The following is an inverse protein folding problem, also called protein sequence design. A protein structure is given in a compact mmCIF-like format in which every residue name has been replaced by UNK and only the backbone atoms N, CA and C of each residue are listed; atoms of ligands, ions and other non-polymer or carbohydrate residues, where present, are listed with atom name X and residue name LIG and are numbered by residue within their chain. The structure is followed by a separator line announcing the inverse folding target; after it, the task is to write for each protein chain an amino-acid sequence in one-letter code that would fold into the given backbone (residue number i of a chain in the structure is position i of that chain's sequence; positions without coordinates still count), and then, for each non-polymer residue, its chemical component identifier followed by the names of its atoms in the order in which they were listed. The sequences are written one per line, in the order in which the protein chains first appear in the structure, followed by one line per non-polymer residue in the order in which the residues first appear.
data_IF_026065704913
#
_entry.id   IF_026065704913
#
_cell.length_a   1.000
_cell.length_b   1.000
_cell.length_c   1.000
_cell.angle_alpha   90.00
_cell.angle_beta   90.00
_cell.angle_gamma   90.00
#
_symmetry.space_group_name_H-M   'P 1'
#
loop_
_entity.id
_entity.type
_entity.pdbx_description
1 polymer ?
#
# COMPACT_ATOMS: atom_id res chain seq x y z
N UNK A 1 -19.31 -35.61 -17.47
CA UNK A 1 -19.85 -34.77 -16.51
C UNK A 1 -20.75 -34.01 -17.21
N UNK A 2 -21.74 -33.57 -16.61
CA UNK A 2 -22.82 -33.70 -18.16
C UNK A 2 -22.69 -32.17 -18.30
N UNK A 3 -22.78 -31.92 -19.58
CA UNK A 3 -22.74 -30.27 -20.48
C UNK A 3 -23.50 -29.53 -19.71
N UNK A 4 -24.50 -29.36 -18.97
CA UNK A 4 -25.16 -28.52 -18.30
C UNK A 4 -24.47 -27.84 -17.22
N UNK A 5 -23.73 -28.67 -16.45
CA UNK A 5 -22.88 -28.28 -15.47
C UNK A 5 -21.51 -27.32 -15.65
N UNK A 6 -21.13 -27.71 -17.35
CA UNK A 6 -19.71 -27.37 -17.70
C UNK A 6 -20.48 -25.96 -18.39
N UNK A 7 -21.52 -25.55 -19.13
CA UNK A 7 -22.34 -24.32 -19.36
C UNK A 7 -22.71 -23.21 -18.23
N UNK A 8 -23.22 -23.83 -16.84
CA UNK A 8 -23.46 -23.25 -16.24
C UNK A 8 -22.24 -22.57 -15.24
N UNK A 9 -21.35 -23.31 -15.53
CA UNK A 9 -19.78 -22.41 -14.44
C UNK A 9 -19.74 -21.65 -15.74
N UNK A 10 -18.97 -21.83 -17.04
CA UNK A 10 -18.62 -21.03 -17.81
C UNK A 10 -19.75 -20.05 -17.69
N UNK A 11 -20.55 -19.54 -17.68
CA UNK A 11 -21.72 -18.45 -17.92
C UNK A 11 -21.05 -17.81 -16.00
N UNK A 12 -21.39 -18.35 -15.45
CA UNK A 12 -20.73 -17.51 -13.70
C UNK A 12 -19.49 -17.26 -13.65
N UNK A 13 -18.81 -17.86 -13.85
CA UNK A 13 -16.62 -17.45 -14.27
C UNK A 13 -17.49 -15.95 -15.49
N UNK A 14 -17.53 -16.21 -16.63
CA UNK A 14 -17.75 -15.05 -17.40
C UNK A 14 -18.28 -13.97 -17.27
N UNK A 15 -19.49 -14.06 -15.97
CA UNK A 15 -20.38 -13.00 -15.72
C UNK A 15 -19.21 -12.22 -14.24
N UNK A 16 -18.50 -13.14 -13.57
CA UNK A 16 -17.84 -12.91 -12.37
C UNK A 16 -17.02 -11.74 -12.69
N UNK A 17 -16.14 -12.28 -13.80
CA UNK A 17 -14.97 -11.59 -14.85
C UNK A 17 -15.56 -10.41 -15.89
N UNK A 18 -17.06 -10.45 -16.25
CA UNK A 18 -17.35 -9.15 -16.83
C UNK A 18 -17.74 -8.32 -15.60
N UNK A 19 -18.61 -8.62 -14.49
CA UNK A 19 -18.26 -7.93 -13.55
C UNK A 19 -17.36 -7.20 -13.10
N UNK A 20 -16.16 -7.85 -13.18
CA UNK A 20 -15.23 -7.09 -12.11
C UNK A 20 -14.56 -5.76 -13.23
N UNK A 21 -14.57 -6.46 -14.65
CA UNK A 21 -13.64 -5.05 -15.28
C UNK A 21 -15.07 -4.14 -15.69
N UNK A 22 -16.41 -4.16 -15.49
CA UNK A 22 -17.06 -3.21 -15.83
C UNK A 22 -17.23 -2.41 -14.03
N UNK A 23 -15.83 -1.09 -14.44
CA UNK A 23 -15.97 -0.25 -13.68
C UNK A 23 -16.59 1.26 -13.86
N UNK A 24 -17.48 1.53 -13.60
CA UNK A 24 -18.08 2.76 -13.50
C UNK A 24 -17.02 4.34 -14.38
N UNK A 25 -17.07 4.86 -14.96
CA UNK A 25 -15.87 5.83 -16.32
C UNK A 25 -15.87 6.82 -14.45
N UNK A 26 -16.94 7.28 -13.74
CA UNK A 26 -16.44 7.49 -13.07
C UNK A 26 -15.44 7.37 -11.87
N UNK A 27 -15.52 6.38 -11.62
CA UNK A 27 -14.80 5.46 -10.68
C UNK A 27 -13.17 5.82 -11.49
N UNK A 28 -12.98 5.52 -12.38
CA UNK A 28 -11.86 5.74 -13.00
C UNK A 28 -11.18 7.35 -13.36
N UNK A 29 -12.23 7.75 -13.32
CA UNK A 29 -11.67 9.37 -13.12
C UNK A 29 -11.53 9.75 -11.82
N UNK A 30 -12.14 9.55 -11.09
CA UNK A 30 -11.61 9.79 -9.45
C UNK A 30 -10.37 8.79 -8.82
N UNK A 31 -10.32 7.70 -9.46
CA UNK A 31 -8.98 6.79 -9.23
C UNK A 31 -7.77 7.93 -9.81
N UNK A 32 -8.27 8.25 -11.02
CA UNK A 32 -7.11 8.80 -11.63
C UNK A 32 -6.50 10.19 -11.00
N UNK A 33 -7.41 10.69 -10.97
CA UNK A 33 -7.49 12.69 -10.31
C UNK A 33 -6.65 12.11 -9.19
N UNK A 34 -7.05 10.93 -7.76
CA UNK A 34 -6.57 10.94 -6.34
C UNK A 34 -5.39 10.49 -6.56
N UNK A 35 -4.73 8.98 -7.34
CA UNK A 35 -3.83 9.42 -7.61
C UNK A 35 -2.88 10.27 -8.35
N UNK A 36 -2.98 10.89 -9.31
CA UNK A 36 -2.26 11.67 -9.85
C UNK A 36 -1.89 13.03 -8.95
N UNK A 37 -3.19 13.51 -7.84
CA UNK A 37 -2.56 14.39 -7.24
C UNK A 37 -1.67 13.75 -5.97
N UNK A 38 -2.20 12.54 -5.75
CA UNK A 38 -1.45 12.18 -4.30
C UNK A 38 -0.06 11.78 -4.83
N UNK A 39 0.50 11.54 -5.83
CA UNK A 39 1.71 11.21 -6.38
C UNK A 39 2.44 12.33 -6.68
N UNK A 40 1.82 13.24 -7.40
CA UNK A 40 2.22 14.49 -8.01
C UNK A 40 2.76 15.51 -6.29
N UNK A 41 2.10 15.37 -6.00
CA UNK A 41 2.63 15.53 -4.24
C UNK A 41 3.69 15.06 -3.89
N UNK A 42 3.94 14.09 -3.76
CA UNK A 42 5.24 13.14 -3.05
C UNK A 42 6.44 13.42 -4.40
N UNK A 43 5.70 13.08 -5.65
CA UNK A 43 7.60 13.49 -6.71
C UNK A 43 7.44 15.21 -6.25
N UNK A 44 6.77 16.10 -6.57
CA UNK A 44 6.81 17.19 -6.07
C UNK A 44 7.84 17.85 -4.32
N UNK A 45 7.37 17.35 -3.65
CA UNK A 45 8.06 17.42 -2.50
C UNK A 45 9.69 16.85 -2.02
N UNK A 46 9.32 15.58 -3.03
CA UNK A 46 11.19 14.76 -3.08
C UNK A 46 12.11 15.25 -4.17
N UNK A 47 11.38 16.09 -5.39
CA UNK A 47 12.02 16.80 -6.76
C UNK A 47 13.44 17.19 -5.91
N UNK A 48 14.02 17.08 -6.49
CA UNK A 48 15.70 17.55 -6.02
C UNK A 48 16.28 17.54 -4.57
N UNK A 49 15.85 16.71 -3.87
CA UNK A 49 16.18 15.97 -2.32
C UNK A 49 16.69 14.75 -2.40
N UNK A 50 16.44 13.58 -3.74
CA UNK A 50 17.14 12.78 -3.80
C UNK A 50 17.88 12.58 -4.58
N UNK A 51 18.62 11.95 -5.15
CA UNK A 51 19.50 11.44 -6.49
C UNK A 51 18.54 10.63 -6.84
N UNK A 52 18.36 10.81 -8.60
CA UNK A 52 17.40 10.14 -9.72
C UNK A 52 17.42 8.35 -9.32
N UNK A 53 17.79 7.57 -9.24
CA UNK A 53 17.72 6.27 -8.93
C UNK A 53 16.81 6.33 -7.33
N UNK A 54 17.63 6.72 -6.61
CA UNK A 54 16.43 6.42 -5.32
C UNK A 54 15.20 6.92 -4.93
N UNK A 55 14.79 8.64 -6.26
CA UNK A 55 13.85 9.03 -6.15
C UNK A 55 12.68 8.09 -7.22
N UNK A 56 13.29 7.53 -8.25
CA UNK A 56 12.28 6.78 -8.66
C UNK A 56 11.75 5.23 -7.84
N UNK A 57 12.51 4.56 -7.65
CA UNK A 57 12.27 3.71 -5.89
C UNK A 57 11.47 3.88 -5.17
N UNK A 58 11.76 5.03 -4.76
CA UNK A 58 10.60 5.50 -3.48
C UNK A 58 9.32 5.73 -4.43
N UNK A 59 9.27 6.46 -5.13
CA UNK A 59 8.02 6.63 -5.91
C UNK A 59 7.70 4.98 -6.44
N UNK A 60 8.09 4.01 -7.23
CA UNK A 60 7.59 2.85 -7.02
C UNK A 60 7.06 2.39 -5.96
N UNK A 61 7.53 2.75 -5.18
CA UNK A 61 6.56 1.53 -3.59
C UNK A 61 5.31 2.36 -3.60
N UNK A 62 4.91 4.13 -3.52
CA UNK A 62 3.66 4.43 -3.42
C UNK A 62 2.79 4.16 -4.53
N UNK A 63 3.65 4.19 -6.04
CA UNK A 63 3.25 4.16 -7.17
C UNK A 63 2.25 2.53 -6.72
N UNK A 64 2.25 1.55 -6.00
CA UNK A 64 1.92 0.60 -5.86
C UNK A 64 0.67 0.80 -4.61
N UNK A 65 1.05 1.60 -4.36
CA UNK A 65 0.31 2.27 -2.75
C UNK A 65 -1.27 2.64 -3.58
N UNK A 66 -0.82 4.03 -4.34
CA UNK A 66 -1.74 4.21 -5.20
C UNK A 66 -2.67 3.53 -6.07
N UNK A 67 -2.44 2.46 -6.39
CA UNK A 67 -3.04 1.67 -6.85
C UNK A 67 -4.25 0.96 -5.94
N UNK A 68 -4.05 0.44 -4.76
CA UNK A 68 -4.74 -0.01 -3.92
C UNK A 68 -5.86 1.35 -3.60
N UNK A 69 -5.39 2.44 -2.71
CA UNK A 69 -5.49 3.35 -1.86
C UNK A 69 -6.81 4.31 -3.07
N UNK A 70 -6.60 4.19 -4.04
CA UNK A 70 -7.55 4.94 -5.01
C UNK A 70 -8.09 4.24 -6.28
N UNK A 71 -7.47 2.65 -6.42
CA UNK A 71 -8.49 2.13 -7.52
C UNK A 71 -9.27 0.49 -6.87
N UNK A 72 -8.79 0.45 -5.84
CA UNK A 72 -9.17 -0.94 -4.86
C UNK A 72 -9.71 -0.32 -3.55
N UNK A 73 -9.87 0.79 -3.48
CA UNK A 73 -10.62 1.59 -2.28
C UNK A 73 -11.27 0.47 -1.14
N UNK A 74 -12.08 -0.29 -1.12
CA UNK A 74 -13.02 -1.74 -0.24
C UNK A 74 -12.00 -2.65 0.38
N UNK A 75 -11.06 -2.63 -0.16
CA UNK A 75 -9.64 -3.16 -0.09
C UNK A 75 -9.68 -3.28 1.36
N UNK A 76 -9.46 -4.34 2.21
CA UNK A 76 -8.86 -4.31 3.72
C UNK A 76 -6.95 -3.55 3.78
N UNK A 77 -6.33 -4.33 2.91
CA UNK A 77 -5.35 -3.80 2.45
C UNK A 77 -4.69 -2.63 2.15
N UNK A 78 -5.75 -1.86 1.76
CA UNK A 78 -5.99 -0.17 1.45
C UNK A 78 -6.36 0.67 2.65
N UNK A 79 -6.90 -0.12 3.52
CA UNK A 79 -7.30 0.99 4.34
C UNK A 79 -6.17 1.97 5.86
N UNK A 80 -6.56 3.19 6.10
CA UNK A 80 -5.10 3.52 7.11
C UNK A 80 -4.49 3.02 7.26
N UNK A 81 -5.08 2.15 8.18
CA UNK A 81 -3.85 1.28 9.37
C UNK A 81 -3.68 0.60 8.92
N UNK A 82 -3.74 0.21 7.39
CA UNK A 82 -2.79 -0.89 6.24
C UNK A 82 -1.93 -0.17 5.55
N UNK A 83 -2.07 1.12 5.19
CA UNK A 83 -1.58 2.23 4.66
C UNK A 83 -0.40 2.66 5.46
N UNK A 84 -0.37 3.46 6.52
CA UNK A 84 0.69 3.94 7.37
C UNK A 84 1.26 2.62 8.03
N UNK A 85 0.94 1.58 8.78
CA UNK A 85 1.37 1.22 9.34
C UNK A 85 1.97 0.25 8.89
N UNK A 86 1.89 -0.62 7.17
CA UNK A 86 2.76 -1.21 6.51
C UNK A 86 3.77 -0.73 5.84
N UNK A 87 3.55 0.46 5.55
CA UNK A 87 5.01 1.37 5.33
C UNK A 87 6.10 1.79 6.36
N UNK A 88 5.24 2.08 7.66
CA UNK A 88 6.44 2.32 9.01
C UNK A 88 7.06 1.24 8.99
N UNK A 89 6.18 0.08 9.67
CA UNK A 89 6.86 -1.20 9.96
C UNK A 89 7.55 -1.71 8.87
N UNK A 90 7.26 -1.84 7.29
CA UNK A 90 8.73 -2.32 6.44
C UNK A 90 9.82 -1.32 6.18
N UNK A 91 10.00 -0.27 6.38
CA UNK A 91 10.57 0.50 6.73
C UNK A 91 11.39 0.52 7.91
N UNK A 92 10.90 0.35 8.89
CA UNK A 92 11.78 0.01 10.24
C UNK A 92 12.31 -0.96 10.12
N UNK A 93 12.10 -2.45 9.88
CA UNK A 93 12.44 -3.55 9.07
C UNK A 93 13.50 -3.93 8.07
N UNK A 94 13.12 -3.18 7.10
CA UNK A 94 14.55 -2.61 6.09
C UNK A 94 15.53 -2.40 6.55
N UNK A 95 15.36 -0.57 7.53
CA UNK A 95 16.45 -0.18 7.70
C UNK A 95 17.45 -0.87 9.00
N UNK A 96 16.19 -1.90 9.66
CA UNK A 96 17.27 -2.86 10.50
C UNK A 96 18.45 -3.66 10.08
N UNK A 97 17.80 -4.83 9.26
CA UNK A 97 18.08 -5.64 8.03
C UNK A 97 19.30 -5.01 7.39
N UNK A 98 19.53 -4.18 6.83
CA UNK A 98 20.61 -3.10 6.08
C UNK A 98 21.81 -3.11 7.07
N UNK A 99 21.41 -2.64 8.20
CA UNK A 99 22.38 -2.46 9.34
C UNK A 99 23.29 -3.64 9.93
N UNK A 100 21.76 -4.51 9.87
CA UNK A 100 22.77 -5.88 10.63
C UNK A 100 23.55 -6.70 9.37
N UNK A 101 22.76 -6.64 7.89
CA UNK A 101 23.54 -7.29 7.34
C UNK A 101 23.64 -6.71 5.93
N UNK A 102 24.91 -5.73 6.00
CA UNK A 102 25.18 -4.59 5.06
C UNK A 102 25.69 -4.94 3.88
N UNK A 103 26.78 -6.03 3.33
CA UNK A 103 27.10 -6.04 2.71
C UNK A 103 26.90 -7.64 1.91
N UNK A 104 25.60 -7.93 2.28
CA UNK A 104 25.12 -9.20 1.40
C UNK A 104 23.92 -9.08 1.08
N UNK A 105 23.76 -8.33 0.30
CA UNK A 105 22.61 -7.90 -0.38
C UNK A 105 21.14 -9.41 -1.18
N UNK A 106 22.26 -10.13 -1.16
CA UNK A 106 21.11 -11.35 -1.82
C UNK A 106 20.72 -12.04 -0.53
N UNK A 107 21.12 -12.03 0.86
CA UNK A 107 20.62 -11.96 1.80
C UNK A 107 19.52 -11.01 2.42
N UNK A 108 20.07 -10.37 2.15
CA UNK A 108 19.64 -8.69 3.08
C UNK A 108 18.10 -8.39 2.16
N UNK A 109 18.08 -8.43 0.83
CA UNK A 109 16.92 -7.92 0.25
C UNK A 109 15.77 -9.20 0.61
N UNK A 110 16.16 -10.51 0.49
CA UNK A 110 14.55 -11.16 0.64
C UNK A 110 14.54 -11.14 2.02
N UNK A 111 15.65 -11.21 3.23
CA UNK A 111 15.18 -11.08 5.06
C UNK A 111 14.41 -9.99 4.58
N UNK A 112 14.97 -9.10 4.58
CA UNK A 112 14.26 -7.78 4.86
C UNK A 112 12.84 -7.75 4.23
N UNK A 113 12.42 -8.01 3.25
CA UNK A 113 10.66 -8.19 2.60
C UNK A 113 10.47 -9.53 3.37
N UNK A 114 10.85 -10.81 3.83
CA UNK A 114 10.19 -12.24 4.31
C UNK A 114 9.56 -11.56 5.81
N UNK A 115 10.76 -10.67 6.63
CA UNK A 115 10.36 -9.99 7.75
C UNK A 115 9.71 -8.91 8.14
N UNK A 116 9.55 -8.14 7.35
CA UNK A 116 8.37 -7.10 6.67
C UNK A 116 7.04 -7.55 6.67
N UNK A 117 6.60 -8.59 5.82
CA UNK A 117 5.65 -9.55 5.79
C UNK A 117 5.28 -10.36 7.27
N UNK A 118 6.08 -10.78 8.05
CA UNK A 118 5.93 -11.53 8.98
C UNK A 118 5.41 -10.51 10.38
N UNK A 119 5.98 -9.13 10.24
CA UNK A 119 5.61 -8.16 11.28
C UNK A 119 4.42 -7.29 10.82
N UNK A 120 4.26 -7.50 9.35
CA UNK A 120 2.78 -6.45 9.01
C UNK A 120 1.74 -7.67 9.53
N UNK A 121 1.68 -8.77 9.40
CA UNK A 121 0.97 -9.78 9.84
C UNK A 121 0.71 -9.95 11.32
N UNK A 122 1.72 -9.58 12.12
CA UNK A 122 2.04 -9.60 13.67
C UNK A 122 0.79 -8.20 13.53
N UNK A 123 1.23 -7.48 12.97
CA UNK A 123 0.66 -6.17 13.70
C UNK A 123 -0.29 -5.80 13.28
N UNK A 124 -1.03 -6.63 12.67
CA UNK A 124 -1.98 -6.47 11.57
C UNK A 124 -2.48 -5.13 10.89
N UNK A 125 -1.15 -4.87 10.16
CA UNK A 125 -1.06 -3.65 8.68
C UNK A 125 -0.51 -4.17 7.54
N UNK A 126 -0.98 -5.63 7.27
CA UNK A 126 -0.38 -6.03 6.00
C UNK A 126 -1.10 -4.85 4.81
N UNK A 127 0.35 -4.23 4.29
CA UNK A 127 0.43 -3.70 2.77
C UNK A 127 1.15 -4.22 2.16
N UNK A 128 0.91 -4.90 0.80
CA UNK A 128 1.56 -5.29 -0.51
C UNK A 128 2.80 -3.98 -0.17
N UNK A 129 2.79 -3.11 -1.03
CA UNK A 129 3.81 -1.97 -0.88
C UNK A 129 4.89 -1.58 -0.32
N UNK A 130 4.15 -2.11 1.09
CA UNK A 130 5.46 -1.78 2.53
C UNK A 130 6.66 -3.32 1.98
N UNK A 131 6.05 -4.14 1.49
CA UNK A 131 7.83 -4.91 0.88
C UNK A 131 7.99 -4.71 -0.09
N UNK A 132 8.09 -3.72 -0.96
CA UNK A 132 8.72 -2.79 -1.40
C UNK A 132 9.66 -1.90 -0.74
N UNK A 133 8.82 -1.07 0.44
CA UNK A 133 9.54 -0.18 1.04
C UNK A 133 10.86 -1.03 2.18
N UNK A 134 10.60 -1.90 2.63
CA UNK A 134 11.58 -2.93 3.16
C UNK A 134 12.91 -3.17 2.28
N UNK A 135 12.39 -3.27 1.09
CA UNK A 135 13.70 -3.70 -0.06
C UNK A 135 14.16 -2.44 -0.50
N UNK A 136 14.02 -0.99 -0.25
CA UNK A 136 13.97 0.19 -0.87
C UNK A 136 15.29 0.56 -0.26
N UNK A 137 15.02 -0.03 1.39
CA UNK A 137 15.48 0.28 2.51
C UNK A 137 17.06 -0.16 2.63
N UNK A 138 16.73 -1.51 2.15
CA UNK A 138 18.26 -2.14 1.66
C UNK A 138 19.31 -1.97 0.06
N UNK A 139 17.96 -1.95 -0.89
CA UNK A 139 18.84 -1.76 -2.26
C UNK A 139 18.95 -0.44 -2.81
N UNK A 140 18.57 0.56 -2.10
CA UNK A 140 18.74 2.43 -2.55
C UNK A 140 20.02 2.39 -2.48
N UNK A 141 20.15 3.75 -2.86
CA UNK A 141 21.73 4.21 -2.76
C UNK A 141 22.41 4.78 -1.25
N UNK A 142 23.49 5.16 -1.66
CA UNK A 142 24.40 6.01 0.01
C UNK A 142 22.94 6.95 0.36
N UNK A 143 22.34 7.72 -0.02
CA UNK A 143 21.65 8.32 0.05
C UNK A 143 20.42 7.96 1.03
N UNK A 144 19.93 6.68 0.40
CA UNK A 144 18.58 6.15 1.45
C UNK A 144 19.50 4.78 3.00
N UNK A 145 20.17 5.01 2.50
CA UNK A 145 21.28 4.15 3.41
C UNK A 145 21.53 4.74 4.86
N UNK A 146 22.23 6.13 4.25
CA UNK A 146 22.67 7.22 5.12
C UNK A 146 21.58 8.03 6.17
N UNK A 147 20.21 7.83 5.69
CA UNK A 147 19.52 8.14 6.21
C UNK A 147 18.85 7.12 7.40
N UNK A 148 19.32 5.96 7.36
CA UNK A 148 18.98 5.47 8.66
C UNK A 148 17.45 5.43 9.15
N UNK A 149 17.17 5.66 10.28
CA UNK A 149 15.91 5.37 10.50
C UNK A 149 15.15 6.48 10.87
N UNK A 150 15.82 7.23 10.09
CA UNK A 150 15.32 9.05 9.33
C UNK A 150 14.55 8.44 8.23
N UNK A 151 14.85 7.35 7.64
CA UNK A 151 13.93 7.14 6.31
C UNK A 151 12.52 6.57 6.68
N UNK A 152 12.41 6.02 7.68
CA UNK A 152 11.09 5.79 8.60
C UNK A 152 9.96 6.90 8.43
N UNK A 153 10.45 8.59 9.15
CA UNK A 153 9.95 9.27 9.02
C UNK A 153 9.79 9.93 7.88
N UNK A 154 11.01 10.63 7.03
CA UNK A 154 10.86 10.84 5.91
C UNK A 154 11.81 10.50 4.77
N UNK A 155 11.92 9.76 3.38
CA UNK A 155 10.11 10.25 3.25
C UNK A 155 9.07 9.18 3.37
N UNK A 156 9.17 7.86 4.33
CA UNK A 156 8.38 6.90 4.27
C UNK A 156 6.99 7.35 4.42
N UNK A 157 6.86 7.36 6.23
CA UNK A 157 5.62 7.91 6.77
C UNK A 157 5.45 9.45 6.55
N UNK A 158 5.75 10.40 6.30
CA UNK A 158 5.58 11.49 5.28
C UNK A 158 4.85 10.99 4.11
N UNK A 159 5.72 10.29 2.87
CA UNK A 159 4.81 10.32 1.84
C UNK A 159 3.57 9.22 1.75
N UNK A 160 3.65 8.46 2.74
CA UNK A 160 2.45 7.94 3.34
C UNK A 160 1.13 8.44 3.87
N UNK A 161 1.31 9.66 4.38
CA UNK A 161 0.64 10.54 5.44
C UNK A 161 -0.29 11.06 4.23
N UNK A 162 0.91 11.63 2.96
CA UNK A 162 0.28 12.48 1.97
C UNK A 162 -0.80 12.03 1.30
N UNK A 163 -0.38 10.26 0.91
CA UNK A 163 -1.15 9.73 0.13
C UNK A 163 -2.65 9.27 0.76
N UNK A 164 -2.89 9.31 1.90
CA UNK A 164 -3.90 8.89 3.34
C UNK A 164 -5.24 10.33 3.24
N UNK A 165 -3.93 11.27 3.25
CA UNK A 165 -4.90 12.66 2.96
C UNK A 165 -5.52 12.97 1.77
N UNK A 166 -4.92 12.89 0.89
CA UNK A 166 -5.45 13.28 -0.60
C UNK A 166 -6.72 12.23 -0.51
N UNK A 167 -6.32 10.60 -0.20
CA UNK A 167 -7.54 9.76 -0.39
C UNK A 167 -8.40 9.93 0.43
N UNK A 168 -8.49 10.60 1.82
CA UNK A 168 -9.84 10.32 2.43
C UNK A 168 -10.40 12.35 1.60
N UNK A 169 -9.65 12.73 0.65
CA UNK A 169 -10.69 13.96 -0.26
C UNK A 169 -11.47 13.29 -0.97
N UNK A 170 -10.42 12.68 -1.75
CA UNK A 170 -10.94 11.98 -2.94
C UNK A 170 -12.05 11.38 -3.17
N UNK A 171 -11.58 9.86 -2.40
CA UNK A 171 -12.38 8.93 -2.29
C UNK A 171 -13.92 9.76 -1.54
N UNK A 172 -13.88 10.31 -1.12
CA UNK A 172 -15.36 10.75 -0.08
C UNK A 172 -16.19 11.86 -0.89
N UNK A 173 -15.55 12.33 -2.15
CA UNK A 173 -15.88 13.35 -3.54
C UNK A 173 -17.46 13.07 -3.83
N UNK A 174 -17.69 11.69 -3.82
CA UNK A 174 -18.90 11.23 -4.67
C UNK A 174 -19.11 10.35 -3.07
N UNK A 175 -20.63 10.34 -3.52
CA UNK A 175 -21.90 9.48 -2.64
C UNK A 175 -21.73 7.40 -2.72
N UNK A 176 -21.01 7.14 -3.63
CA UNK A 176 -20.57 6.13 -4.44
C UNK A 176 -19.65 5.38 -3.76
N UNK A 177 -18.40 6.54 -3.79
CA UNK A 177 -16.97 6.27 -3.00
C UNK A 177 -16.96 6.61 -1.38
N UNK A 178 -16.90 5.72 -0.68
CA UNK A 178 -16.21 5.77 0.66
C UNK A 178 -15.47 4.93 1.29
N UNK A 179 -14.32 6.75 2.03
CA UNK A 179 -13.00 5.65 2.21
C UNK A 179 -12.72 6.29 3.48
N UNK A 180 -12.19 5.80 4.93
CA UNK A 180 -12.23 4.47 4.88
C UNK A 180 -13.25 3.14 4.69
N UNK A 181 -13.65 2.36 4.55
CA UNK A 181 -14.40 1.64 4.22
C UNK A 181 -14.59 0.71 5.03
N UNK A 182 -13.19 0.60 6.36
CA UNK A 182 -13.71 0.00 7.72
C UNK A 182 -13.47 1.41 8.42
N UNK A 183 -14.58 2.10 9.44
CA UNK A 183 -14.85 2.93 9.99
C UNK A 183 -13.18 2.42 11.32
N UNK A 184 -12.48 4.02 11.48
CA UNK A 184 -11.14 3.81 12.06
C UNK A 184 -11.65 3.79 13.47
N UNK A 185 -12.57 3.82 14.22
CA UNK A 185 -12.81 3.61 15.51
C UNK A 185 -14.67 2.35 15.37
N UNK A 186 -14.20 1.15 15.18
CA UNK A 186 -15.40 0.49 15.79
C UNK A 186 -15.16 0.30 16.99
N UNK A 187 -16.30 1.00 17.87
CA UNK A 187 -16.68 0.49 18.54
C UNK A 187 -16.64 -1.09 18.59
N UNK A 188 -16.63 -1.88 19.96
CA UNK A 188 -16.35 -3.32 20.00
C UNK A 188 -17.76 -3.11 21.13
N UNK A 189 -18.77 -3.82 19.89
CA UNK A 189 -19.99 -4.25 20.37
C UNK A 189 -19.34 -5.69 21.49
N UNK A 190 -19.19 -5.78 22.73
CA UNK A 190 -19.09 -6.28 23.79
C UNK A 190 -20.56 -7.13 23.05
N UNK A 191 -19.69 -8.66 22.55
CA UNK A 191 -21.28 -10.06 22.56
C UNK A 191 -21.23 -9.81 23.95
N UNK A 192 -22.58 -9.87 24.70
CA UNK A 192 -23.22 -10.70 25.38
C UNK A 192 -23.66 -11.94 25.25
N UNK A 193 -22.73 -12.73 26.24
CA UNK A 193 -22.46 -14.12 26.21
C UNK A 193 -24.10 -14.15 26.50
N UNK A 194 -24.37 -15.43 25.92
CA UNK A 194 -25.84 -16.02 26.38
C UNK A 194 -25.88 -16.23 27.44
N UNK A 195 -26.79 -16.39 28.84
CA UNK A 195 -26.85 -17.16 30.03
C UNK A 195 -27.26 -18.08 30.00
#
# INVERSE_FOLDING_TARGET
MPIRKIKRTYRKTRYVLYKETLVDFREHFWAFIGSFVGMGLIAYLQYGKMNESDFVFLIGSFGASCVLVYGVIQSPLAQPRNLIGGHVVSALIGVSVQKLVPDLLWIAAPLAVSLSIVFMQITKTLHPPGGATALIAVTGGTQIKELGYIYVISPVLSGALILLIVALIFNNLTPKRKYPAVPILRKRKRKKLPN
#
